data_IF_265759926266
#
_entry.id   IF_265759926266
#
_cell.length_a   1.000
_cell.length_b   1.000
_cell.length_c   1.000
_cell.angle_alpha   90.00
_cell.angle_beta   90.00
_cell.angle_gamma   90.00
#
_symmetry.space_group_name_H-M   'P 1'
#
loop_
_entity.id
_entity.type
_entity.pdbx_description
1 polymer ?
#
# COMPACT_ATOMS: atom_id res chain seq x y z
N UNK A 1 -26.58 49.02 13.02
CA UNK A 1 -26.59 48.79 11.66
C UNK A 1 -26.68 47.45 11.62
N UNK A 2 -27.77 46.71 12.18
CA UNK A 2 -28.11 45.50 12.58
C UNK A 2 -28.24 44.57 10.99
N UNK A 3 -27.31 44.10 10.34
CA UNK A 3 -27.29 42.68 9.51
C UNK A 3 -28.56 42.16 9.81
N UNK A 4 -29.49 42.10 9.10
CA UNK A 4 -30.56 40.83 9.40
C UNK A 4 -30.03 39.27 8.37
N UNK A 5 -30.13 38.35 8.79
CA UNK A 5 -29.86 37.23 8.56
C UNK A 5 -30.91 36.99 7.89
N UNK A 6 -31.34 37.22 6.17
CA UNK A 6 -32.49 36.69 5.71
C UNK A 6 -32.98 35.50 5.64
N UNK A 7 -33.82 35.23 5.84
CA UNK A 7 -34.78 33.32 6.23
C UNK A 7 -34.49 33.08 4.17
N UNK A 8 -33.65 32.38 3.89
CA UNK A 8 -33.50 31.24 2.70
C UNK A 8 -34.54 30.57 2.94
N UNK A 9 -36.01 30.93 2.81
CA UNK A 9 -37.01 29.83 2.39
C UNK A 9 -36.86 29.42 0.59
N UNK A 10 -36.33 28.27 1.05
CA UNK A 10 -36.28 27.21 -0.35
C UNK A 10 -37.61 26.98 -0.45
N UNK A 11 -38.77 27.43 -1.04
CA UNK A 11 -40.09 27.00 -1.42
C UNK A 11 -39.53 26.57 -2.89
N UNK A 12 -39.72 24.63 -3.06
CA UNK A 12 -39.76 24.26 -4.12
C UNK A 12 -41.55 24.87 -4.43
N UNK A 13 -41.34 24.32 -6.00
CA UNK A 13 -42.71 24.74 -6.23
C UNK A 13 -43.74 23.68 -6.59
N UNK A 14 -43.35 22.43 -5.68
CA UNK A 14 -44.50 21.00 -5.81
C UNK A 14 -45.39 21.17 -4.38
N UNK A 15 -46.63 21.30 -5.31
CA UNK A 15 -47.66 21.13 -4.18
C UNK A 15 -48.28 20.23 -3.09
N UNK A 16 -47.28 19.57 -2.84
CA UNK A 16 -47.29 18.74 -1.24
C UNK A 16 -45.46 19.01 -0.58
N UNK A 17 -45.87 20.11 0.22
CA UNK A 17 -44.40 20.75 1.06
C UNK A 17 -43.85 19.59 1.73
N UNK A 18 -43.05 18.95 1.17
CA UNK A 18 -42.40 17.94 1.90
C UNK A 18 -41.32 18.86 2.07
N UNK A 19 -40.56 19.22 3.03
CA UNK A 19 -39.63 20.15 3.84
C UNK A 19 -38.13 18.95 3.20
N UNK A 20 -37.22 20.51 2.48
CA UNK A 20 -35.84 19.82 2.55
C UNK A 20 -35.24 18.86 3.43
N UNK A 21 -35.88 18.61 4.54
CA UNK A 21 -35.43 17.67 6.04
C UNK A 21 -36.12 16.42 5.92
N UNK A 22 -37.44 16.35 5.38
CA UNK A 22 -38.13 15.00 4.57
C UNK A 22 -37.40 14.14 3.12
N UNK A 23 -36.62 14.92 2.86
CA UNK A 23 -36.57 14.19 1.20
C UNK A 23 -34.89 13.38 1.87
N UNK A 24 -34.93 12.61 0.47
CA UNK A 24 -33.08 11.93 0.25
C UNK A 24 -32.86 10.93 1.59
N UNK A 25 -33.68 10.40 2.79
CA UNK A 25 -33.71 9.39 3.57
C UNK A 25 -32.66 7.98 2.67
N UNK A 26 -32.58 7.78 1.74
CA UNK A 26 -32.11 6.72 0.97
C UNK A 26 -30.67 7.25 1.21
N UNK A 27 -30.47 8.52 0.39
CA UNK A 27 -29.12 9.07 0.37
C UNK A 27 -28.77 8.90 1.77
N UNK A 28 -29.68 9.36 2.73
CA UNK A 28 -28.35 9.52 4.32
C UNK A 28 -28.34 8.45 4.53
N UNK A 29 -29.10 7.25 4.40
CA UNK A 29 -29.06 5.87 4.90
C UNK A 29 -27.50 5.22 4.20
N UNK A 30 -27.65 5.60 2.98
CA UNK A 30 -26.17 5.01 2.02
C UNK A 30 -24.71 5.78 2.64
N UNK A 31 -25.50 7.11 2.74
CA UNK A 31 -24.30 8.26 3.64
C UNK A 31 -23.81 7.29 5.06
N UNK A 32 -24.60 6.87 5.42
CA UNK A 32 -24.38 6.42 7.03
C UNK A 32 -24.04 4.77 7.55
N UNK A 33 -23.88 4.26 5.87
CA UNK A 33 -24.00 2.89 5.85
C UNK A 33 -22.53 2.88 5.39
N UNK A 34 -21.96 3.89 4.24
CA UNK A 34 -20.50 4.07 4.01
C UNK A 34 -19.85 4.63 5.44
N UNK A 35 -20.30 5.56 5.99
CA UNK A 35 -19.82 6.12 7.25
C UNK A 35 -19.49 4.67 8.39
N UNK A 36 -20.22 3.77 8.41
CA UNK A 36 -19.72 2.57 8.71
C UNK A 36 -18.89 1.76 8.86
N UNK A 37 -19.28 1.45 7.54
CA UNK A 37 -18.09 0.56 6.52
C UNK A 37 -16.63 1.57 6.91
N UNK A 38 -16.28 2.80 6.77
CA UNK A 38 -15.06 2.78 7.00
C UNK A 38 -14.74 2.90 8.77
N UNK A 39 -15.73 3.37 9.21
CA UNK A 39 -15.56 3.64 11.17
C UNK A 39 -14.96 2.27 11.37
N UNK A 40 -15.93 0.96 10.78
CA UNK A 40 -16.25 -0.43 11.47
C UNK A 40 -15.74 -1.67 10.54
N UNK A 41 -14.69 -1.01 9.64
CA UNK A 41 -14.28 -2.16 8.54
C UNK A 41 -13.40 -3.20 8.97
N UNK A 42 -12.47 -2.79 10.36
CA UNK A 42 -11.95 -3.97 11.47
C UNK A 42 -12.72 -5.05 11.74
N UNK A 43 -13.93 -5.04 11.98
CA UNK A 43 -15.10 -5.35 12.61
C UNK A 43 -16.01 -6.96 11.31
N UNK A 44 -15.88 -6.61 10.27
CA UNK A 44 -16.11 -7.35 9.15
C UNK A 44 -15.49 -8.16 9.45
N UNK A 45 -15.94 -9.76 9.13
CA UNK A 45 -15.49 -10.75 9.37
C UNK A 45 -14.96 -11.63 8.28
N UNK A 46 -13.84 -12.29 8.38
CA UNK A 46 -12.93 -12.90 7.54
C UNK A 46 -13.35 -14.44 7.81
N UNK A 47 -14.71 -14.76 8.44
CA UNK A 47 -14.93 -16.41 8.45
C UNK A 47 -15.03 -16.87 6.85
N UNK A 48 -16.13 -15.65 6.64
CA UNK A 48 -16.63 -15.89 5.14
C UNK A 48 -16.27 -15.43 3.82
N UNK A 49 -15.31 -16.36 3.41
CA UNK A 49 -14.57 -15.69 1.93
C UNK A 49 -13.43 -14.68 2.16
N UNK A 50 -12.86 -14.50 3.54
CA UNK A 50 -12.24 -13.27 3.37
C UNK A 50 -12.84 -11.67 3.17
N UNK A 51 -14.12 -11.66 3.55
CA UNK A 51 -14.46 -10.31 3.08
C UNK A 51 -14.07 -9.00 3.49
N UNK A 52 -13.73 -9.22 4.65
CA UNK A 52 -12.92 -7.90 5.13
C UNK A 52 -11.64 -7.88 4.84
N UNK A 53 -10.62 -8.36 4.48
CA UNK A 53 -9.50 -8.20 3.92
C UNK A 53 -9.46 -7.98 2.56
N UNK A 54 -10.38 -8.12 1.56
CA UNK A 54 -11.07 -7.66 0.15
C UNK A 54 -11.68 -5.87 0.78
N UNK A 55 -12.06 -5.78 1.48
CA UNK A 55 -12.84 -4.38 1.73
C UNK A 55 -11.76 -3.72 1.90
N UNK A 56 -10.70 -4.28 3.02
CA UNK A 56 -9.70 -3.15 3.60
C UNK A 56 -8.41 -3.38 2.51
N UNK A 57 -8.42 -3.87 1.44
CA UNK A 57 -7.61 -3.93 0.59
C UNK A 57 -7.86 -2.60 -0.72
N UNK A 58 -9.21 -2.27 -1.00
CA UNK A 58 -10.45 -1.26 -1.37
C UNK A 58 -10.65 -0.11 -0.49
N UNK A 59 -10.17 0.08 0.62
CA UNK A 59 -11.22 0.74 1.11
C UNK A 59 -10.60 2.27 1.63
N UNK A 60 -9.30 2.72 0.37
CA UNK A 60 -9.73 4.33 0.16
C UNK A 60 -10.69 4.71 -0.79
N UNK A 61 -10.84 3.60 -2.03
CA UNK A 61 -12.12 4.32 -2.86
C UNK A 61 -13.60 4.09 -2.22
N UNK A 62 -14.03 3.77 -1.25
CA UNK A 62 -14.69 3.92 -0.61
C UNK A 62 -15.64 5.99 -0.20
N UNK A 63 -14.14 6.10 -0.42
CA UNK A 63 -14.04 7.95 -0.34
C UNK A 63 -15.06 7.93 -1.73
N UNK A 64 -14.95 7.74 -2.92
CA UNK A 64 -16.02 7.78 -4.41
C UNK A 64 -17.22 7.83 -3.56
N UNK A 65 -18.27 7.21 -2.86
CA UNK A 65 -19.33 7.48 -2.42
C UNK A 65 -19.27 8.95 -2.05
N UNK A 66 -18.88 9.88 -1.67
CA UNK A 66 -19.22 11.01 -1.13
C UNK A 66 -19.35 11.88 -2.40
N UNK A 67 -18.91 11.62 -3.44
CA UNK A 67 -19.09 12.91 -4.38
C UNK A 67 -20.05 12.31 -5.13
N UNK A 68 -20.45 10.80 -5.49
CA UNK A 68 -21.56 10.06 -5.63
C UNK A 68 -22.75 10.48 -5.10
N UNK A 69 -22.98 10.81 -4.01
CA UNK A 69 -24.02 10.48 -3.58
C UNK A 69 -24.52 12.17 -2.98
N UNK A 70 -23.41 13.22 -3.18
CA UNK A 70 -23.64 14.66 -3.23
C UNK A 70 -24.02 14.92 -4.41
N UNK A 71 -24.29 14.43 -5.58
CA UNK A 71 -24.41 15.27 -6.91
C UNK A 71 -25.97 14.80 -6.92
N UNK A 72 -27.17 13.46 -6.13
CA UNK A 72 -28.07 13.55 -6.20
C UNK A 72 -28.89 14.16 -5.13
N UNK A 73 -27.78 14.05 -3.84
CA UNK A 73 -28.46 15.10 -2.72
C UNK A 73 -28.36 16.50 -3.01
N UNK A 74 -27.41 16.90 -4.34
CA UNK A 74 -27.88 18.67 -4.23
C UNK A 74 -29.15 18.68 -5.33
N UNK A 75 -29.24 18.28 -6.42
CA UNK A 75 -30.11 17.86 -7.22
C UNK A 75 -31.73 17.76 -6.29
N UNK A 76 -31.59 16.51 -5.59
CA UNK A 76 -33.36 16.50 -4.93
C UNK A 76 -33.13 17.77 -3.73
N UNK A 77 -32.05 18.61 -3.47
CA UNK A 77 -32.15 19.86 -2.34
C UNK A 77 -32.41 19.14 -1.07
N UNK A 78 -31.56 18.27 -0.65
CA UNK A 78 -31.93 17.58 0.37
C UNK A 78 -30.92 17.39 2.12
N UNK A 79 -31.20 18.68 2.93
CA UNK A 79 -30.39 19.08 3.62
C UNK A 79 -30.08 17.86 4.70
N UNK A 80 -30.62 16.50 4.42
CA UNK A 80 -30.62 15.40 5.54
C UNK A 80 -29.90 14.74 4.78
N UNK A 81 -29.77 14.50 3.76
CA UNK A 81 -28.72 13.58 3.36
C UNK A 81 -27.20 14.64 3.27
N UNK A 82 -27.31 15.76 2.89
CA UNK A 82 -25.67 16.80 3.06
C UNK A 82 -25.27 16.93 4.39
N UNK A 83 -26.40 16.59 5.37
CA UNK A 83 -26.20 16.62 6.73
C UNK A 83 -25.29 15.04 6.91
N UNK A 84 -25.99 13.90 6.63
CA UNK A 84 -25.50 12.76 6.60
C UNK A 84 -24.17 12.40 5.47
N UNK A 85 -23.76 12.74 4.82
CA UNK A 85 -22.72 13.21 3.88
C UNK A 85 -21.56 13.64 4.92
N UNK A 86 -22.05 14.42 5.61
CA UNK A 86 -20.38 14.87 6.38
C UNK A 86 -19.76 13.80 7.53
N UNK A 87 -20.64 12.85 7.46
CA UNK A 87 -20.09 11.40 8.58
C UNK A 87 -18.51 10.73 7.51
N UNK A 88 -19.11 10.03 6.40
CA UNK A 88 -18.21 9.71 5.66
C UNK A 88 -17.10 10.65 5.22
N UNK A 89 -17.47 11.91 4.91
CA UNK A 89 -16.05 12.19 4.58
C UNK A 89 -15.04 12.31 5.82
N UNK A 90 -15.78 12.91 6.76
CA UNK A 90 -14.92 12.96 7.77
C UNK A 90 -14.33 11.74 8.24
N UNK A 91 -14.35 10.72 7.89
CA UNK A 91 -14.11 9.64 8.93
C UNK A 91 -13.28 9.30 7.60
N UNK A 92 -13.33 9.20 6.37
CA UNK A 92 -12.16 8.95 5.37
C UNK A 92 -11.05 10.60 5.06
N UNK A 93 -11.48 11.38 5.59
CA UNK A 93 -10.22 12.72 5.57
C UNK A 93 -9.58 12.13 6.92
N UNK A 94 -10.09 12.25 8.00
CA UNK A 94 -9.39 11.48 9.01
C UNK A 94 -8.66 10.13 8.70
N UNK A 95 -8.82 9.45 8.43
CA UNK A 95 -8.34 8.07 7.51
C UNK A 95 -7.04 8.07 6.58
N UNK A 96 -7.67 8.90 5.41
CA UNK A 96 -6.50 9.01 4.42
C UNK A 96 -6.21 10.64 4.36
N UNK A 97 -6.87 11.53 4.27
CA UNK A 97 -6.33 13.21 4.34
C UNK A 97 -4.63 13.42 4.00
N UNK A 98 -4.44 12.35 5.33
CA UNK A 98 -2.74 12.94 5.38
C UNK A 98 -1.84 12.30 4.18
N UNK A 99 -2.14 11.09 3.35
CA UNK A 99 -1.64 10.69 1.91
C UNK A 99 -1.88 11.67 0.87
N UNK A 100 -2.57 12.77 1.23
CA UNK A 100 -3.05 13.63 -0.24
C UNK A 100 -2.26 14.85 0.11
N UNK A 101 -1.21 14.92 0.93
CA UNK A 101 -0.44 15.91 1.64
C UNK A 101 1.20 15.23 1.34
N UNK A 102 1.72 16.46 0.59
CA UNK A 102 3.60 15.70 -0.09
C UNK A 102 4.10 16.12 1.73
N UNK A 103 4.30 14.77 1.90
CA UNK A 103 5.63 14.53 3.59
C UNK A 103 6.97 14.54 2.72
N UNK A 104 7.20 14.34 1.84
CA UNK A 104 8.60 14.88 1.25
C UNK A 104 9.40 15.90 1.84
N UNK A 105 11.00 15.34 2.02
CA UNK A 105 11.53 16.25 2.38
C UNK A 105 12.63 15.89 3.08
N UNK A 106 13.89 16.73 3.33
CA UNK A 106 15.09 16.71 3.88
C UNK A 106 16.16 16.03 3.56
N UNK A 107 17.41 15.80 4.19
CA UNK A 107 18.62 14.75 3.17
C UNK A 107 18.28 13.68 3.64
N UNK A 108 18.81 12.78 2.48
CA UNK A 108 18.61 10.98 2.58
C UNK A 108 20.06 11.04 2.10
N UNK A 109 20.72 9.85 2.72
CA UNK A 109 21.80 8.62 2.24
C UNK A 109 21.80 7.64 2.24
N UNK A 110 20.48 7.07 1.90
CA UNK A 110 19.95 5.71 1.49
C UNK A 110 19.27 5.92 0.89
N UNK A 111 18.85 4.68 -0.32
CA UNK A 111 17.93 4.91 -1.33
C UNK A 111 17.59 3.24 -1.37
N UNK A 112 16.25 2.77 -1.11
CA UNK A 112 15.66 1.73 -1.73
C UNK A 112 14.86 1.85 -2.71
N UNK A 113 14.82 0.84 -3.57
CA UNK A 113 13.74 0.29 -4.63
C UNK A 113 13.69 -1.02 -4.40
N UNK A 114 12.02 -1.48 -5.09
CA UNK A 114 11.40 -2.53 -4.95
C UNK A 114 10.82 -3.02 -5.65
N UNK A 115 10.46 -4.24 -6.34
CA UNK A 115 9.74 -4.25 -7.77
C UNK A 115 9.75 -5.68 -7.86
N UNK A 116 8.36 -6.06 -7.56
CA UNK A 116 7.79 -7.64 -7.95
C UNK A 116 8.17 -7.39 -9.55
N UNK A 117 9.01 -7.98 -10.35
CA UNK A 117 9.25 -7.94 -11.75
C UNK A 117 8.02 -8.97 -12.88
N UNK A 118 7.35 -9.46 -12.40
CA UNK A 118 6.37 -10.39 -12.84
C UNK A 118 7.31 -12.06 -13.53
N UNK A 119 6.68 -13.01 -13.26
CA UNK A 119 7.52 -14.15 -13.82
C UNK A 119 7.37 -14.15 -15.19
N UNK A 120 6.38 -13.53 -15.69
CA UNK A 120 6.15 -13.50 -17.35
C UNK A 120 6.65 -12.45 -17.99
N UNK A 121 7.46 -11.45 -17.46
CA UNK A 121 7.80 -10.34 -18.03
C UNK A 121 9.20 -10.89 -19.06
N UNK A 122 8.95 -10.38 -20.45
CA UNK A 122 9.77 -10.65 -21.63
C UNK A 122 11.14 -9.54 -21.74
N UNK A 123 10.74 -8.42 -20.78
CA UNK A 123 11.96 -7.58 -20.96
C UNK A 123 12.49 -6.95 -19.36
N UNK A 124 13.02 -7.86 -18.96
CA UNK A 124 13.09 -7.56 -17.60
C UNK A 124 15.02 -6.60 -17.95
N UNK A 125 15.57 -6.66 -18.32
CA UNK A 125 16.39 -5.89 -18.79
C UNK A 125 16.35 -4.18 -18.89
N UNK A 126 15.16 -3.81 -19.73
CA UNK A 126 14.25 -3.12 -19.27
C UNK A 126 14.16 -1.91 -18.13
N UNK A 127 13.46 -3.18 -17.62
CA UNK A 127 12.94 -2.78 -15.89
C UNK A 127 14.34 -2.33 -15.56
N UNK A 128 15.23 -3.24 -15.39
CA UNK A 128 16.40 -2.78 -14.62
C UNK A 128 16.97 -1.61 -14.68
N UNK A 129 16.47 -1.26 -16.21
CA UNK A 129 17.07 0.13 -16.38
C UNK A 129 16.19 1.04 -15.95
N UNK A 130 15.22 0.91 -15.81
CA UNK A 130 13.95 2.03 -15.03
C UNK A 130 14.28 1.89 -13.76
N UNK A 131 14.38 0.85 -13.25
CA UNK A 131 14.70 0.84 -11.78
C UNK A 131 16.57 1.83 -10.83
N UNK A 132 17.40 1.67 -12.05
CA UNK A 132 18.98 2.16 -11.54
C UNK A 132 18.56 3.54 -12.17
N UNK A 133 17.30 4.29 -13.00
CA UNK A 133 17.44 6.09 -12.90
C UNK A 133 16.97 6.40 -11.54
N UNK A 134 16.19 5.47 -10.27
CA UNK A 134 16.44 6.01 -9.01
C UNK A 134 18.07 6.59 -8.32
N UNK A 135 18.84 6.04 -8.71
CA UNK A 135 20.18 5.29 -8.48
C UNK A 135 19.80 4.64 -6.88
N UNK A 136 19.20 4.03 -6.74
CA UNK A 136 19.21 3.13 -5.77
C UNK A 136 20.33 2.55 -5.26
N UNK A 137 20.58 2.39 -3.64
CA UNK A 137 21.37 1.75 -2.86
C UNK A 137 21.23 0.43 -2.92
N UNK A 138 20.18 0.11 -2.56
CA UNK A 138 19.50 -1.72 -2.35
C UNK A 138 18.83 -1.49 -3.60
N UNK A 139 18.30 -2.65 -4.32
CA UNK A 139 17.47 -3.23 -5.57
C UNK A 139 16.70 -4.02 -4.76
N UNK A 140 15.71 -4.64 -4.45
CA UNK A 140 14.92 -5.91 -3.90
C UNK A 140 13.74 -6.33 -5.37
N UNK A 141 13.91 -7.22 -5.46
CA UNK A 141 12.80 -7.91 -6.66
C UNK A 141 12.58 -9.21 -6.90
N UNK A 142 10.99 -9.51 -7.02
CA UNK A 142 10.24 -10.25 -6.80
C UNK A 142 9.74 -10.83 -8.22
N UNK A 143 9.57 -12.46 -8.04
CA UNK A 143 9.02 -13.23 -9.22
C UNK A 143 10.25 -13.61 -9.71
N UNK A 144 11.64 -13.40 -9.54
CA UNK A 144 13.02 -13.56 -10.41
C UNK A 144 12.80 -15.07 -10.82
N UNK A 145 12.44 -15.45 -12.08
CA UNK A 145 12.84 -17.07 -12.84
C UNK A 145 14.42 -17.05 -12.64
N UNK A 146 14.49 -18.55 -13.21
CA UNK A 146 16.21 -18.66 -13.74
C UNK A 146 16.11 -18.78 -15.31
N UNK A 147 15.38 -18.26 -15.62
CA UNK A 147 15.16 -17.91 -17.26
C UNK A 147 15.28 -15.98 -17.24
N UNK A 148 14.99 -15.62 -16.31
CA UNK A 148 15.52 -14.06 -16.26
C UNK A 148 16.43 -13.47 -15.91
N UNK A 149 16.97 -14.75 -14.49
CA UNK A 149 18.43 -13.92 -13.80
C UNK A 149 19.69 -13.76 -14.74
N UNK A 150 20.09 -14.12 -15.19
CA UNK A 150 20.87 -13.69 -16.31
C UNK A 150 20.80 -12.47 -17.14
N UNK A 151 19.63 -11.95 -17.42
CA UNK A 151 19.84 -10.95 -18.32
C UNK A 151 19.79 -9.87 -16.82
N UNK A 152 19.17 -9.92 -15.46
CA UNK A 152 18.87 -9.51 -14.45
C UNK A 152 20.67 -8.82 -13.97
N UNK A 153 21.36 -10.15 -14.05
CA UNK A 153 22.92 -10.12 -13.10
C UNK A 153 23.68 -9.33 -14.40
N UNK A 154 23.40 -9.21 -15.55
CA UNK A 154 24.08 -8.37 -17.25
C UNK A 154 23.58 -6.98 -16.64
N UNK A 155 22.87 -6.64 -16.22
CA UNK A 155 22.48 -4.92 -16.22
C UNK A 155 22.71 -4.70 -14.77
N UNK A 156 22.71 -5.23 -13.51
CA UNK A 156 22.94 -4.83 -12.37
C UNK A 156 24.67 -5.28 -11.76
N UNK A 157 25.24 -6.39 -11.87
CA UNK A 157 26.19 -6.73 -11.20
C UNK A 157 27.23 -6.04 -10.96
N UNK A 158 27.21 -5.22 -12.10
CA UNK A 158 28.53 -4.10 -12.27
C UNK A 158 28.24 -3.04 -11.21
N UNK A 159 27.36 -2.21 -11.13
CA UNK A 159 26.68 -1.17 -10.44
C UNK A 159 26.39 -1.71 -9.04
N UNK A 160 25.88 -3.03 -8.71
CA UNK A 160 26.11 -3.39 -7.56
C UNK A 160 26.78 -4.74 -7.36
N UNK A 161 27.59 -4.95 -6.99
CA UNK A 161 28.44 -6.04 -7.09
C UNK A 161 28.56 -7.02 -6.00
N UNK A 162 27.43 -6.70 -4.67
CA UNK A 162 27.03 -7.54 -3.74
C UNK A 162 25.20 -7.88 -4.34
N UNK A 163 25.08 -9.28 -3.78
CA UNK A 163 23.69 -9.93 -4.14
C UNK A 163 23.49 -11.40 -3.95
N UNK A 164 22.64 -11.63 -3.50
CA UNK A 164 21.85 -12.63 -3.08
C UNK A 164 19.73 -13.10 -3.50
N UNK A 165 20.39 -14.12 -3.63
CA UNK A 165 19.01 -14.72 -4.37
C UNK A 165 18.43 -16.12 -3.95
N UNK A 166 17.21 -16.09 -3.56
CA UNK A 166 16.93 -17.13 -2.49
C UNK A 166 15.54 -17.49 -3.31
N UNK A 167 15.14 -18.27 -3.65
CA UNK A 167 14.12 -18.90 -4.34
C UNK A 167 14.04 -18.22 -5.82
N UNK A 168 12.51 -16.99 -5.24
CA UNK A 168 11.99 -16.33 -6.25
C UNK A 168 12.10 -14.61 -5.86
N UNK A 169 13.13 -14.15 -4.96
CA UNK A 169 13.38 -12.89 -4.75
C UNK A 169 14.81 -13.03 -3.94
N UNK A 170 15.16 -11.76 -4.54
CA UNK A 170 16.73 -11.10 -4.84
C UNK A 170 16.55 -9.64 -3.97
N UNK A 171 18.07 -9.67 -3.35
CA UNK A 171 18.60 -8.66 -3.16
C UNK A 171 19.94 -8.10 -3.61
N UNK A 172 19.85 -6.77 -4.80
CA UNK A 172 21.34 -6.40 -5.32
C UNK A 172 21.78 -5.13 -4.34
N UNK A 173 22.84 -5.06 -3.67
CA UNK A 173 23.66 -3.74 -3.12
C UNK A 173 24.62 -3.17 -3.73
N UNK A 174 24.79 -1.99 -3.45
CA UNK A 174 26.09 -1.46 -3.62
C UNK A 174 27.45 -1.62 -2.68
N UNK A 175 26.81 -1.99 -1.40
CA UNK A 175 26.95 -2.36 -0.35
C UNK A 175 27.38 -3.71 0.42
N UNK A 176 28.22 -3.95 1.29
CA UNK A 176 28.80 -5.53 1.39
C UNK A 176 27.48 -6.22 1.89
N UNK A 177 27.37 -7.50 1.84
CA UNK A 177 26.13 -8.39 2.58
C UNK A 177 26.90 -9.36 3.08
N UNK A 178 26.05 -9.17 4.15
CA UNK A 178 26.60 -10.39 5.30
C UNK A 178 24.81 -10.83 5.96
N UNK A 179 25.72 -11.90 6.80
CA UNK A 179 24.11 -12.89 7.19
C UNK A 179 22.67 -13.08 6.59
N UNK A 180 23.06 -13.69 5.24
CA UNK A 180 22.23 -13.75 4.32
C UNK A 180 21.69 -14.90 4.20
N UNK A 181 20.89 -15.26 4.52
CA UNK A 181 19.38 -16.31 4.31
C UNK A 181 18.22 -16.14 4.20
N UNK A 182 17.44 -17.56 3.55
CA UNK A 182 15.92 -17.36 3.56
C UNK A 182 15.21 -17.17 4.88
N UNK A 183 14.02 -16.31 5.14
CA UNK A 183 13.13 -16.45 5.76
C UNK A 183 12.13 -18.09 5.56
N UNK A 184 11.52 -18.76 6.55
CA UNK A 184 10.80 -19.34 6.47
C UNK A 184 9.25 -18.75 6.50
N UNK A 185 8.66 -18.00 5.90
CA UNK A 185 7.41 -17.53 5.83
C UNK A 185 6.22 -18.74 5.34
N UNK A 186 6.52 -19.94 5.67
CA UNK A 186 5.51 -20.99 5.55
C UNK A 186 4.56 -21.32 4.55
N UNK A 187 5.16 -21.31 3.66
CA UNK A 187 4.51 -21.45 1.87
C UNK A 187 5.28 -22.91 1.55
N UNK A 188 6.18 -23.47 2.31
CA UNK A 188 6.75 -24.38 1.63
C UNK A 188 7.85 -24.66 0.74
N UNK A 189 8.06 -23.35 -0.13
CA UNK A 189 9.07 -22.71 -0.72
C UNK A 189 9.86 -21.36 -0.25
N UNK A 190 10.67 -21.00 -0.88
CA UNK A 190 11.80 -19.80 -0.98
C UNK A 190 10.83 -18.49 -1.36
N UNK A 191 10.22 -17.37 -0.80
CA UNK A 191 9.87 -16.35 -1.04
C UNK A 191 9.95 -15.31 -0.05
N UNK A 192 11.19 -15.40 0.89
CA UNK A 192 11.55 -14.15 1.55
C UNK A 192 13.05 -14.63 1.73
N UNK A 193 13.69 -13.04 1.62
CA UNK A 193 15.05 -13.07 2.18
C UNK A 193 15.60 -12.55 3.35
N UNK A 194 16.37 -12.67 4.28
CA UNK A 194 17.30 -11.45 5.20
C UNK A 194 18.71 -11.80 4.90
N UNK A 195 19.13 -10.15 4.57
CA UNK A 195 20.31 -9.67 4.69
C UNK A 195 21.16 -8.76 5.48
N UNK A 196 22.21 -8.35 6.05
CA UNK A 196 22.55 -7.62 6.74
C UNK A 196 23.36 -6.31 5.77
N UNK A 197 22.69 -5.43 5.19
CA UNK A 197 23.73 -4.20 4.30
C UNK A 197 24.59 -3.58 5.20
N UNK A 198 26.23 -3.42 4.88
CA UNK A 198 26.95 -3.25 6.09
C UNK A 198 27.11 -1.19 5.04
N UNK A 199 26.34 -0.87 5.31
CA UNK A 199 26.44 0.89 4.84
C UNK A 199 27.74 1.80 5.59
N UNK A 200 27.81 2.71 5.03
CA UNK A 200 29.11 3.36 5.71
C UNK A 200 28.47 4.20 6.91
N UNK A 201 27.26 4.33 7.40
CA UNK A 201 26.36 4.88 8.38
C UNK A 201 26.26 3.89 9.17
N UNK A 202 26.48 2.60 9.26
CA UNK A 202 25.77 1.74 9.91
C UNK A 202 25.70 0.10 9.32
N UNK A 203 25.02 -0.61 9.80
CA UNK A 203 24.61 -2.25 9.42
C UNK A 203 22.87 -1.62 9.30
N UNK A 204 21.95 -2.30 8.35
CA UNK A 204 20.96 -2.13 7.89
C UNK A 204 20.47 -3.70 7.53
N UNK A 205 19.31 -4.13 8.98
CA UNK A 205 18.90 -5.62 8.62
C UNK A 205 17.64 -4.98 7.27
N UNK A 206 17.79 -5.82 5.95
CA UNK A 206 17.08 -5.56 4.88
C UNK A 206 16.13 -7.02 4.93
N UNK A 207 14.64 -7.03 5.00
CA UNK A 207 14.18 -8.06 4.43
C UNK A 207 13.53 -8.00 2.89
N UNK A 208 13.72 -8.97 2.15
CA UNK A 208 13.22 -8.97 0.78
C UNK A 208 11.60 -9.94 1.24
N UNK A 209 10.69 -9.69 0.53
CA UNK A 209 9.35 -10.36 0.97
C UNK A 209 8.30 -10.77 -0.41
N UNK A 210 8.04 -11.98 -0.78
CA UNK A 210 6.98 -12.11 -1.38
C UNK A 210 6.06 -12.66 -0.88
N UNK A 211 4.40 -12.69 -0.55
CA UNK A 211 3.65 -13.03 -0.05
C UNK A 211 2.95 -13.68 -1.05
N UNK A 212 2.07 -15.31 -0.62
CA UNK A 212 1.27 -15.67 -1.73
C UNK A 212 0.14 -14.45 -2.08
N UNK A 213 -0.09 -14.66 -3.20
CA UNK A 213 -1.40 -13.59 -4.15
C UNK A 213 -2.68 -14.29 -3.79
N UNK A 214 -3.32 -13.49 -3.60
CA UNK A 214 -4.69 -12.80 -2.98
C UNK A 214 -5.47 -12.94 -4.38
N UNK A 215 -6.65 -13.77 -4.35
CA UNK A 215 -7.60 -14.09 -5.58
C UNK A 215 -8.71 -13.92 -5.11
N UNK A 216 -9.74 -13.19 -5.74
CA UNK A 216 -11.17 -13.49 -5.74
C UNK A 216 -11.60 -14.73 -6.69
N UNK A 217 -11.98 -15.47 -5.67
CA UNK A 217 -12.90 -16.78 -6.28
C UNK A 217 -14.43 -16.72 -5.88
N UNK A 218 -15.12 -17.23 -7.25
CA UNK A 218 -16.31 -17.24 -6.95
C UNK A 218 -17.30 -18.13 -5.84
N UNK A 219 -16.57 -19.41 -5.66
CA UNK A 219 -16.73 -20.67 -4.59
C UNK A 219 -15.85 -20.52 -3.31
N UNK A 220 -14.87 -19.77 -3.22
CA UNK A 220 -13.91 -19.35 -2.25
C UNK A 220 -13.41 -18.19 -1.49
N UNK A 221 -14.41 -17.18 -2.08
CA UNK A 221 -14.12 -16.06 -1.66
C UNK A 221 -13.02 -15.32 -2.00
N UNK A 222 -12.45 -14.47 -1.20
CA UNK A 222 -10.76 -13.91 -1.24
C UNK A 222 -9.66 -14.70 -0.78
N UNK A 223 -9.25 -14.93 -1.39
CA UNK A 223 -7.99 -16.18 -0.56
C UNK A 223 -6.98 -15.42 -0.03
N UNK A 224 -7.17 -15.15 1.04
CA UNK A 224 -5.91 -14.82 1.80
C UNK A 224 -4.84 -15.20 2.94
N UNK A 225 -5.96 -16.49 3.22
CA UNK A 225 -5.59 -17.57 4.74
C UNK A 225 -4.26 -17.56 4.10
N UNK A 226 -3.35 -18.39 3.45
CA UNK A 226 -1.73 -18.20 3.56
C UNK A 226 -1.23 -16.91 3.39
N UNK A 227 -1.70 -16.19 3.22
CA UNK A 227 -1.20 -14.94 2.89
C UNK A 227 -0.90 -14.67 4.28
N UNK A 228 -1.88 -14.68 4.97
CA UNK A 228 -2.14 -14.44 6.47
C UNK A 228 -1.54 -14.99 7.66
N UNK A 229 -1.07 -16.13 7.22
CA UNK A 229 0.10 -17.17 7.70
C UNK A 229 1.52 -16.86 7.89
N UNK A 230 1.49 -16.07 6.20
CA UNK A 230 3.02 -15.70 6.12
C UNK A 230 3.01 -14.33 6.76
N UNK A 231 2.47 -13.69 6.76
CA UNK A 231 2.01 -12.38 7.29
C UNK A 231 2.87 -12.41 8.96
N UNK A 232 1.92 -13.45 9.99
CA UNK A 232 2.34 -14.21 10.84
C UNK A 232 3.72 -14.17 11.32
N UNK A 233 4.27 -15.56 10.46
CA UNK A 233 5.70 -15.64 10.41
C UNK A 233 6.65 -14.92 9.96
N UNK A 234 6.39 -13.83 9.11
CA UNK A 234 7.42 -12.58 8.65
C UNK A 234 7.49 -11.87 10.23
N UNK A 235 6.17 -11.20 11.00
CA UNK A 235 6.01 -10.87 11.75
C UNK A 235 7.03 -10.93 12.58
N UNK A 236 6.97 -12.37 13.40
CA UNK A 236 8.06 -12.99 14.13
C UNK A 236 8.99 -13.21 13.87
N UNK A 237 9.69 -12.87 12.98
CA UNK A 237 11.23 -13.22 12.08
C UNK A 237 11.60 -11.87 12.54
N UNK A 238 11.06 -10.56 12.51
CA UNK A 238 11.06 -9.22 12.42
C UNK A 238 11.18 -8.78 14.00
N UNK A 239 10.19 -9.70 15.12
CA UNK A 239 10.59 -9.40 16.37
C UNK A 239 11.70 -9.92 17.29
N UNK A 240 12.31 -10.67 16.43
CA UNK A 240 13.50 -11.58 16.70
C UNK A 240 14.63 -10.95 16.06
N UNK A 241 14.38 -10.13 14.79
CA UNK A 241 15.76 -9.22 14.30
C UNK A 241 16.26 -8.49 15.53
N UNK A 242 17.61 -8.85 15.65
CA UNK A 242 18.51 -7.86 17.03
C UNK A 242 19.00 -6.26 16.28
N UNK A 243 19.15 -6.43 14.90
CA UNK A 243 19.36 -4.85 14.54
C UNK A 243 18.32 -4.02 14.80
N UNK A 244 18.61 -2.97 14.88
CA UNK A 244 17.56 -1.31 15.61
C UNK A 244 17.15 -1.11 14.12
N UNK A 245 18.15 -0.47 12.89
CA UNK A 245 17.42 -0.56 11.52
C UNK A 245 16.86 -1.79 10.57
N UNK A 246 15.75 -1.72 10.64
CA UNK A 246 15.65 -1.94 9.55
C UNK A 246 14.36 -2.42 8.47
N UNK A 247 15.34 -2.51 7.26
CA UNK A 247 14.46 -2.31 5.87
C UNK A 247 13.41 -3.51 5.49
N UNK A 248 12.16 -3.50 5.16
CA UNK A 248 11.19 -4.57 4.79
C UNK A 248 10.76 -4.06 3.13
N UNK A 249 11.56 -4.56 2.17
CA UNK A 249 10.95 -4.34 0.49
C UNK A 249 10.23 -5.73 0.58
N UNK A 250 9.04 -5.36 -0.47
CA UNK A 250 8.60 -6.82 -1.03
C UNK A 250 6.76 -6.50 -1.06
N UNK A 251 6.64 -7.13 -2.23
CA UNK A 251 4.82 -7.28 -2.92
C UNK A 251 4.25 -8.21 -1.47
N UNK A 252 4.08 -7.59 -0.44
CA UNK A 252 2.75 -7.95 0.63
C UNK A 252 1.63 -8.93 0.53
N UNK A 253 1.33 -8.60 -1.20
CA UNK A 253 -0.12 -8.77 -1.32
C UNK A 253 -1.39 -8.46 -0.49
N UNK A 254 -0.61 -7.50 0.26
CA UNK A 254 -1.93 -6.66 0.85
C UNK A 254 -1.61 -5.28 1.48
N UNK A 255 -2.44 -4.45 2.06
CA UNK A 255 -2.28 -3.30 2.24
C UNK A 255 -2.28 -3.00 3.61
N UNK A 256 -1.40 -1.33 3.70
CA UNK A 256 -1.22 -0.69 5.33
C UNK A 256 -2.62 -0.65 6.22
N UNK A 257 -4.03 -0.71 5.03
CA UNK A 257 -4.97 -1.33 5.90
C UNK A 257 -5.86 -2.45 6.23
N UNK A 258 -4.69 -3.60 5.77
CA UNK A 258 -5.37 -4.99 6.04
C UNK A 258 -4.79 -5.23 7.17
N UNK A 259 -5.86 -5.64 8.17
CA UNK A 259 -5.44 -6.19 9.69
C UNK A 259 -4.62 -7.45 9.84
N UNK A 260 -4.98 -8.18 8.75
CA UNK A 260 -3.97 -9.57 8.83
C UNK A 260 -2.60 -9.21 8.61
N UNK A 261 -1.74 -7.94 8.37
CA UNK A 261 -1.18 -7.67 7.80
C UNK A 261 -0.25 -6.59 9.39
N UNK A 262 -1.30 -6.76 10.68
CA UNK A 262 -0.67 -6.68 11.79
C UNK A 262 0.62 -6.83 12.37
N UNK A 263 0.82 -8.09 12.38
CA UNK A 263 1.97 -8.34 12.59
C UNK A 263 3.38 -8.00 11.89
N UNK A 264 3.39 -6.97 11.41
CA UNK A 264 4.81 -6.32 10.45
C UNK A 264 3.98 -4.70 10.91
N UNK A 265 2.76 -4.53 10.43
CA UNK A 265 2.59 -3.19 10.72
C UNK A 265 2.81 -2.49 11.87
N UNK A 266 2.72 -3.39 12.83
CA UNK A 266 2.82 -2.72 14.19
C UNK A 266 4.61 -2.59 14.85
N UNK A 267 5.32 -2.80 13.72
CA UNK A 267 6.40 -2.97 13.82
C UNK A 267 7.35 -2.40 13.26
N UNK A 268 6.87 -1.83 12.03
CA UNK A 268 7.20 -0.98 10.81
C UNK A 268 6.32 -0.17 10.27
N UNK A 269 6.81 0.95 9.67
CA UNK A 269 6.27 2.10 9.72
C UNK A 269 6.62 2.02 8.16
N UNK A 270 5.37 2.50 7.57
CA UNK A 270 4.90 2.35 5.56
C UNK A 270 6.18 3.76 5.41
N UNK A 271 7.12 3.74 4.50
CA UNK A 271 7.85 4.73 3.78
C UNK A 271 6.85 6.27 2.74
N UNK A 272 5.92 5.56 2.35
CA UNK A 272 5.33 6.09 1.60
C UNK A 272 4.03 7.04 2.82
N UNK A 273 3.24 6.15 3.70
CA UNK A 273 2.62 6.84 4.90
C UNK A 273 3.43 8.09 5.15
N UNK A 274 4.76 7.83 5.67
CA UNK A 274 5.79 8.77 6.26
C UNK A 274 5.83 9.96 5.54
N UNK A 275 6.29 9.74 4.55
CA UNK A 275 7.09 10.61 3.47
C UNK A 275 6.69 10.48 2.22
N UNK A 276 5.67 10.03 1.95
CA UNK A 276 4.99 10.02 0.38
C UNK A 276 4.18 10.61 -0.17
N UNK A 277 3.74 11.32 -1.59
CA UNK A 277 2.95 11.96 -1.70
C UNK A 277 1.84 10.74 -2.57
N UNK A 278 0.74 11.18 -2.21
CA UNK A 278 -0.32 10.49 -2.73
C UNK A 278 -0.46 9.13 -2.29
N UNK A 279 -1.96 7.91 -2.96
CA UNK A 279 -1.50 6.52 -2.06
C UNK A 279 -1.03 5.91 -2.28
N UNK A 280 0.23 6.24 -3.83
CA UNK A 280 1.18 5.52 -4.21
C UNK A 280 0.84 3.87 -4.29
N UNK A 281 -0.04 4.16 -5.67
CA UNK A 281 -0.62 2.58 -5.52
C UNK A 281 0.53 2.21 -6.55
N UNK A 282 0.35 0.78 -6.25
CA UNK A 282 1.23 -0.12 -7.57
C UNK A 282 0.74 -0.99 -8.27
N UNK A 283 -0.59 -1.48 -8.03
CA UNK A 283 -1.29 -2.41 -8.44
C UNK A 283 -2.59 -2.47 -8.54
N UNK A 284 -2.96 -3.17 -10.37
CA UNK A 284 -2.28 -3.73 -11.31
C UNK A 284 -1.80 -1.83 -11.88
N UNK A 285 -0.33 -2.60 -12.67
CA UNK A 285 0.16 -1.37 -13.30
C UNK A 285 -0.64 -0.78 -14.55
N UNK A 286 -1.69 -1.16 -14.91
CA UNK A 286 -1.94 -0.33 -16.12
C UNK A 286 -3.35 0.65 -15.60
N UNK A 287 -3.74 0.42 -14.25
CA UNK A 287 -5.06 1.04 -13.48
C UNK A 287 -4.76 1.21 -11.75
N UNK A 288 -3.19 1.71 -11.21
CA UNK A 288 -2.99 1.40 -9.82
C UNK A 288 -4.05 2.00 -9.19
N UNK A 289 -4.65 0.91 -8.13
CA UNK A 289 -5.94 0.86 -7.39
C UNK A 289 -5.82 0.39 -6.20
N UNK A 290 -4.12 -0.52 -5.52
CA UNK A 290 -4.10 -0.77 -4.88
C UNK A 290 -3.06 -0.99 -4.46
N UNK A 291 -2.13 -0.49 -3.34
CA UNK A 291 -0.84 -0.66 -2.36
C UNK A 291 -0.65 -1.84 -2.03
N UNK A 292 -0.25 -2.69 -2.68
CA UNK A 292 0.12 -4.04 -2.30
C UNK A 292 1.77 -4.78 -2.02
N UNK A 293 2.76 -3.11 -2.94
CA UNK A 293 4.35 -3.28 -2.59
C UNK A 293 4.19 -2.18 -1.46
N UNK A 294 5.12 -3.06 -1.00
CA UNK A 294 5.47 -2.40 0.56
C UNK A 294 6.94 -1.99 0.36
N UNK A 295 7.59 -0.40 0.80
CA UNK A 295 8.84 -0.18 1.32
C UNK A 295 8.43 0.32 2.94
N UNK A 296 8.97 -0.60 3.76
CA UNK A 296 8.40 -0.34 5.44
C UNK A 296 9.96 -0.12 6.23
N UNK A 297 10.03 0.61 7.17
CA UNK A 297 11.10 0.74 8.28
C UNK A 297 10.73 0.53 9.91
N UNK A 298 12.23 0.08 10.17
CA UNK A 298 12.18 1.01 11.77
C UNK A 298 13.44 1.16 11.97
N UNK A 299 13.85 2.18 13.02
CA UNK A 299 15.20 2.66 13.47
C UNK A 299 15.66 3.70 12.36
N UNK A 300 14.96 3.49 11.04
CA UNK A 300 15.41 4.56 9.75
C UNK A 300 14.35 5.83 9.75
N UNK A 301 14.61 6.87 8.75
CA UNK A 301 13.90 7.48 8.58
C UNK A 301 13.68 7.72 7.43
N UNK A 302 12.37 7.70 6.51
CA UNK A 302 11.88 8.07 4.82
C UNK A 302 11.64 9.44 5.33
N UNK A 303 12.30 9.74 4.12
CA UNK A 303 12.35 11.51 3.73
C UNK A 303 11.53 11.52 1.81
N UNK A 304 11.63 10.45 1.42
CA UNK A 304 10.32 10.75 0.50
C UNK A 304 9.80 9.08 0.14
N UNK A 305 8.83 8.80 -0.74
CA UNK A 305 8.87 7.34 -1.24
C UNK A 305 7.57 7.85 -2.78
N UNK A 306 7.94 7.46 -3.56
CA UNK A 306 7.18 7.36 -4.59
C UNK A 306 7.03 6.68 -5.18
N UNK A 307 6.35 6.12 -6.88
CA UNK A 307 6.22 5.11 -7.62
C UNK A 307 6.92 5.48 -8.72
N UNK A 308 7.85 4.55 -9.47
CA UNK A 308 8.65 4.67 -10.42
C UNK A 308 7.99 4.63 -11.95
N UNK A 309 8.10 4.24 -13.24
CA UNK A 309 7.23 4.25 -14.32
C UNK A 309 7.07 2.91 -14.72
N UNK A 310 6.38 2.71 -15.85
CA UNK A 310 5.72 1.23 -15.96
C UNK A 310 7.42 0.19 -16.51
N UNK A 311 7.14 -1.15 -16.02
CA UNK A 311 8.69 -1.48 -16.64
C UNK A 311 7.65 -2.94 -17.67
N UNK A 312 6.72 -3.09 -18.00
CA UNK A 312 6.07 -4.92 -18.46
C UNK A 312 5.79 -5.67 -17.28
N UNK A 313 6.21 -5.43 -16.11
CA UNK A 313 5.46 -5.85 -15.02
C UNK A 313 3.87 -5.74 -14.54
N UNK A 314 2.76 -6.34 -14.04
CA UNK A 314 1.53 -5.98 -13.78
C UNK A 314 1.48 -4.84 -12.26
N UNK A 315 2.92 -5.17 -11.77
CA UNK A 315 3.58 -3.93 -10.74
C UNK A 315 4.08 -2.86 -11.46
N UNK A 316 4.05 -1.27 -10.51
CA UNK A 316 4.96 -0.53 -10.83
C UNK A 316 5.78 -0.93 -9.32
N UNK A 317 7.02 -0.59 -10.03
CA UNK A 317 7.98 -0.65 -8.95
C UNK A 317 7.97 0.45 -7.85
N UNK A 318 8.15 0.87 -7.15
CA UNK A 318 8.03 1.85 -6.01
C UNK A 318 9.74 2.06 -5.28
N UNK A 319 9.93 3.07 -5.23
CA UNK A 319 11.34 3.84 -4.77
C UNK A 319 11.02 4.67 -3.24
N UNK A 320 11.59 4.29 -2.05
CA UNK A 320 12.16 5.55 -1.12
C UNK A 320 13.52 5.96 -0.93
N UNK A 321 13.80 7.38 -0.38
CA UNK A 321 14.92 7.63 0.58
C UNK A 321 14.75 7.62 1.82
N UNK A 322 15.93 7.34 2.30
CA UNK A 322 15.71 7.60 3.81
C UNK A 322 17.34 8.30 4.63
N UNK A 323 16.71 8.42 5.44
CA UNK A 323 18.10 9.15 6.35
C UNK A 323 18.61 8.04 7.55
N UNK A 324 19.88 7.11 7.39
CA UNK A 324 20.22 6.34 8.36
C UNK A 324 20.16 6.46 9.84
#
# INVERSE_FOLDING_TARGET
MAFGIGDLHWRGRDGRGRSTWSRGWVLAGLALLTAAILAFHRQVPDEIGNFGSLMETFLPWFGLAVPVLLVPALLRRSATALAALLAPTLIWVMMFGSLLTDKSGGGYDFTAVQHNISATNQDVGSSMDTLMQAKPDVIALEEITGAQLPAIRQKLDGAYPYHVVEGTVGLWSKYPLTDTGPVDIKIGWTRALRATVDTPNGAVAVYVAHMPSVRVKFDGGFTANQRNHSAEALGEALTKEPLKRVLLLGDLNGTMNDRALAPITMQLRSAQGSAGDGFGFSWPSTFPSARIDQIMSRGITPTSAWTLPETGSDHLPIAAHFQL
#
